data_IF_490260594528
#
_entry.id   IF_490260594528
#
_cell.length_a   1.000
_cell.length_b   1.000
_cell.length_c   1.000
_cell.angle_alpha   90.00
_cell.angle_beta   90.00
_cell.angle_gamma   90.00
#
_symmetry.space_group_name_H-M   'P 1'
#
loop_
_entity.id
_entity.type
_entity.pdbx_description
1 polymer ?
#
# COMPACT_ATOMS: atom_id res chain seq x y z
N UNK A 1 80.77 -18.94 9.25
CA UNK A 1 79.90 -19.15 8.59
C UNK A 1 78.94 -19.87 9.14
N UNK A 2 77.07 -18.87 9.31
CA UNK A 2 75.83 -19.82 9.93
C UNK A 2 76.11 -19.91 11.51
N UNK A 3 75.73 -18.14 12.00
CA UNK A 3 74.28 -17.85 12.49
C UNK A 3 73.76 -18.79 13.73
N UNK A 4 73.56 -17.92 14.88
CA UNK A 4 72.97 -17.93 15.32
C UNK A 4 71.37 -18.68 15.59
N UNK A 5 71.35 -18.84 16.90
CA UNK A 5 69.88 -18.53 17.45
C UNK A 5 70.26 -18.29 19.22
N UNK A 6 69.60 -17.41 19.47
CA UNK A 6 69.70 -16.91 21.67
C UNK A 6 68.27 -17.98 21.64
N UNK A 7 68.53 -18.76 22.89
CA UNK A 7 67.54 -19.10 24.02
C UNK A 7 67.05 -17.97 24.47
N UNK A 8 65.74 -17.60 24.46
CA UNK A 8 65.21 -16.14 25.29
C UNK A 8 64.34 -16.99 25.83
N UNK A 9 64.42 -17.26 26.92
CA UNK A 9 63.20 -17.42 28.41
C UNK A 9 62.46 -16.01 28.21
N UNK A 10 60.94 -16.30 28.34
CA UNK A 10 60.51 -14.87 28.90
C UNK A 10 59.41 -15.61 29.38
N UNK A 11 59.47 -14.65 30.92
CA UNK A 11 58.76 -15.15 31.58
C UNK A 11 56.64 -14.95 31.23
N UNK A 12 56.03 -15.54 31.88
CA UNK A 12 54.44 -14.77 31.06
C UNK A 12 54.38 -13.18 32.62
N UNK A 13 54.12 -12.44 31.95
CA UNK A 13 54.29 -10.59 32.53
C UNK A 13 52.75 -11.29 32.71
N UNK A 14 52.25 -11.30 33.89
CA UNK A 14 50.91 -10.82 34.38
C UNK A 14 50.45 -9.34 33.65
N UNK A 15 49.73 -9.23 33.11
CA UNK A 15 49.58 -7.97 32.06
C UNK A 15 48.45 -7.34 33.15
N UNK A 16 48.71 -5.88 33.85
CA UNK A 16 47.31 -5.72 34.35
C UNK A 16 46.24 -5.45 33.48
N UNK A 17 45.60 -6.21 33.62
CA UNK A 17 43.73 -6.01 32.93
C UNK A 17 43.80 -4.75 33.62
N UNK A 18 43.50 -3.59 33.06
CA UNK A 18 42.99 -2.27 33.57
C UNK A 18 41.00 -2.85 33.06
N UNK A 19 40.60 -2.83 34.43
CA UNK A 19 39.19 -2.70 34.04
C UNK A 19 38.28 -1.61 34.07
N UNK A 20 39.20 -0.73 32.92
CA UNK A 20 38.32 0.30 32.50
C UNK A 20 37.38 0.05 31.69
N UNK A 21 36.38 0.01 32.12
CA UNK A 21 34.72 0.72 31.27
C UNK A 21 34.76 -0.15 30.28
N UNK A 22 33.47 -0.85 30.21
CA UNK A 22 32.36 -0.79 29.21
C UNK A 22 31.37 0.50 29.19
N UNK A 23 32.37 1.23 28.32
CA UNK A 23 31.90 2.58 28.07
C UNK A 23 30.77 1.86 26.86
N UNK A 24 29.67 2.30 27.23
CA UNK A 24 28.33 2.37 26.73
C UNK A 24 28.57 2.34 25.47
N UNK A 25 27.98 1.44 24.65
CA UNK A 25 28.34 1.29 22.89
C UNK A 25 27.60 2.35 22.66
N UNK A 26 28.09 3.25 21.41
CA UNK A 26 27.41 4.14 20.72
C UNK A 26 26.17 3.60 20.09
N UNK A 27 25.18 4.12 19.68
CA UNK A 27 24.15 3.81 19.18
C UNK A 27 24.58 3.39 17.24
N UNK A 28 25.86 3.85 16.92
CA UNK A 28 26.53 3.67 15.84
C UNK A 28 26.87 2.18 15.50
N UNK A 29 27.51 1.74 16.28
CA UNK A 29 28.39 0.56 16.05
C UNK A 29 27.26 -0.75 15.40
N UNK A 30 26.38 -0.78 16.24
CA UNK A 30 24.83 -2.06 15.74
C UNK A 30 24.47 -1.70 14.25
N UNK A 31 25.14 -0.51 13.76
CA UNK A 31 24.98 -0.11 11.88
C UNK A 31 26.44 -1.17 10.90
N UNK A 32 27.00 -1.46 11.80
CA UNK A 32 28.15 -2.28 11.02
C UNK A 32 27.84 -3.36 10.35
N UNK A 33 26.63 -4.21 11.22
CA UNK A 33 26.34 -5.81 11.52
C UNK A 33 24.84 -5.46 10.44
N UNK A 34 24.26 -4.53 10.47
CA UNK A 34 23.03 -4.85 9.70
C UNK A 34 22.56 -4.73 8.38
N UNK A 35 21.88 -5.37 7.71
CA UNK A 35 21.70 -6.20 6.41
C UNK A 35 21.32 -4.68 5.73
N UNK A 36 22.11 -4.61 4.03
CA UNK A 36 22.11 -3.49 3.59
C UNK A 36 20.79 -2.79 3.41
N UNK A 37 19.92 -3.70 3.61
CA UNK A 37 18.31 -3.43 3.49
C UNK A 37 17.86 -2.82 4.24
N UNK A 38 18.10 -2.75 5.75
CA UNK A 38 17.90 -2.20 6.26
C UNK A 38 17.94 -0.99 6.73
N UNK A 39 19.19 -0.70 6.72
CA UNK A 39 19.45 0.35 6.29
C UNK A 39 18.93 1.27 5.42
N UNK A 40 18.70 1.01 4.09
CA UNK A 40 18.10 1.48 2.73
C UNK A 40 16.45 1.78 3.53
N UNK A 41 16.31 1.02 3.97
CA UNK A 41 14.71 1.16 4.44
C UNK A 41 14.38 2.53 5.87
N UNK A 42 16.06 2.38 6.96
CA UNK A 42 15.79 3.68 7.90
C UNK A 42 15.51 4.84 7.47
N UNK A 43 16.77 4.88 6.10
CA UNK A 43 17.04 6.00 4.68
C UNK A 43 15.67 6.75 4.03
N UNK A 44 15.35 5.37 3.56
CA UNK A 44 13.91 5.66 2.82
C UNK A 44 12.60 6.28 4.15
N UNK A 45 12.48 5.69 5.10
CA UNK A 45 11.83 5.98 6.19
C UNK A 45 12.11 7.69 6.95
N UNK A 46 13.28 8.36 6.34
CA UNK A 46 13.19 9.55 6.67
C UNK A 46 12.50 10.61 5.80
N UNK A 47 12.06 10.31 4.66
CA UNK A 47 12.18 11.28 3.33
C UNK A 47 10.12 11.11 3.97
N UNK A 48 9.75 12.27 4.03
CA UNK A 48 8.33 12.49 4.47
C UNK A 48 7.41 12.76 2.70
N UNK A 49 8.34 12.72 1.68
CA UNK A 49 8.12 12.87 0.14
C UNK A 49 7.97 11.70 -0.18
N UNK A 50 9.11 10.33 0.11
CA UNK A 50 9.10 9.26 -0.38
C UNK A 50 7.94 8.16 0.75
N UNK A 51 7.55 8.71 1.92
CA UNK A 51 6.38 8.13 2.40
C UNK A 51 5.37 8.32 1.90
N UNK A 52 4.98 9.44 1.12
CA UNK A 52 3.74 10.32 0.79
C UNK A 52 3.57 9.56 -0.30
N UNK A 53 4.53 9.01 -0.94
CA UNK A 53 4.64 8.83 -2.77
C UNK A 53 4.33 7.05 -2.79
N UNK A 54 4.48 6.45 -1.57
CA UNK A 54 4.57 5.23 -1.19
C UNK A 54 3.60 4.86 -0.97
N UNK A 55 2.79 5.55 0.13
CA UNK A 55 1.49 5.33 0.24
C UNK A 55 0.24 5.74 -0.38
N UNK A 56 0.34 6.38 -1.25
CA UNK A 56 -0.17 6.81 -2.37
C UNK A 56 -0.26 5.88 -3.34
N UNK A 57 0.89 5.08 -4.02
CA UNK A 57 0.75 4.31 -4.66
C UNK A 57 0.04 2.71 -4.09
N UNK A 58 0.53 2.72 -2.80
CA UNK A 58 -0.03 1.53 -1.97
C UNK A 58 -1.89 1.50 -1.84
N UNK A 59 -2.09 2.71 -1.84
CA UNK A 59 -3.68 2.97 -1.71
C UNK A 59 -4.18 2.93 -3.14
N UNK A 60 -3.62 3.13 -4.25
CA UNK A 60 -4.25 2.99 -5.62
C UNK A 60 -3.96 1.28 -6.04
N UNK A 61 -3.27 0.74 -5.49
CA UNK A 61 -3.15 -1.22 -5.69
C UNK A 61 -3.98 -1.68 -4.73
N UNK A 62 -4.77 -1.09 -3.11
CA UNK A 62 -5.47 -1.77 -2.63
C UNK A 62 -6.43 -1.32 -3.20
N UNK A 63 -7.44 0.00 -4.01
CA UNK A 63 -8.54 0.04 -4.80
C UNK A 63 -8.31 -1.04 -5.82
N UNK A 64 -7.18 -1.15 -6.78
CA UNK A 64 -7.49 -1.96 -7.96
C UNK A 64 -7.33 -3.38 -7.24
N UNK A 65 -6.86 -4.04 -6.35
CA UNK A 65 -7.24 -4.98 -5.46
C UNK A 65 -8.65 -5.49 -5.14
N UNK A 66 -9.17 -4.75 -4.95
CA UNK A 66 -10.78 -4.34 -4.11
C UNK A 66 -11.82 -4.09 -5.06
N UNK A 67 -11.36 -3.88 -6.67
CA UNK A 67 -12.17 -3.06 -7.35
C UNK A 67 -12.99 -3.38 -7.81
N UNK A 68 -13.51 -4.70 -7.72
CA UNK A 68 -14.93 -5.50 -7.44
C UNK A 68 -15.62 -5.20 -6.45
N UNK A 69 -15.35 -4.73 -5.19
CA UNK A 69 -15.72 -4.18 -4.33
C UNK A 69 -16.24 -2.96 -4.40
N UNK A 70 -15.34 -2.36 -4.81
CA UNK A 70 -15.70 -1.00 -5.19
C UNK A 70 -16.44 -0.04 -6.06
N UNK A 71 -16.73 -0.90 -7.83
CA UNK A 71 -17.09 -1.21 -8.66
C UNK A 71 -17.68 -2.51 -9.38
N UNK A 72 -19.30 -2.36 -8.34
CA UNK A 72 -19.59 -3.47 -8.57
C UNK A 72 -20.18 -3.80 -10.32
N UNK A 73 -20.29 -2.44 -10.97
CA UNK A 73 -20.92 -2.45 -12.56
C UNK A 73 -19.52 -2.43 -13.45
N UNK A 74 -19.85 -3.14 -14.05
CA UNK A 74 -18.18 -3.12 -15.22
C UNK A 74 -18.90 -1.74 -16.34
N UNK A 75 -17.51 -0.83 -16.28
CA UNK A 75 -17.63 0.24 -16.98
C UNK A 75 -17.69 0.34 -18.21
N UNK A 76 -17.52 -0.84 -18.51
CA UNK A 76 -17.56 -0.93 -20.35
C UNK A 76 -19.07 -2.01 -20.69
N UNK A 77 -19.90 -2.07 -19.52
CA UNK A 77 -21.39 -3.39 -19.99
C UNK A 77 -22.10 -2.26 -20.89
N UNK A 78 -22.03 -2.38 -21.56
CA UNK A 78 -23.37 -2.05 -22.52
C UNK A 78 -24.85 -2.37 -22.69
N UNK A 79 -25.33 -1.96 -21.51
CA UNK A 79 -27.07 -2.21 -21.64
C UNK A 79 -27.73 -1.92 -22.79
N UNK A 80 -28.37 -2.51 -23.56
CA UNK A 80 -29.02 -2.16 -24.57
C UNK A 80 -30.41 -1.70 -24.34
N UNK A 81 -30.77 -2.07 -22.99
CA UNK A 81 -32.21 -2.18 -22.50
C UNK A 81 -32.30 -0.44 -22.31
N UNK A 82 -31.07 -0.15 -21.30
CA UNK A 82 -31.16 1.16 -21.05
C UNK A 82 -30.45 2.44 -21.75
N UNK A 83 -30.30 2.26 -23.00
CA UNK A 83 -29.59 2.89 -23.80
C UNK A 83 -30.55 4.12 -24.27
N UNK A 84 -31.52 4.14 -24.48
CA UNK A 84 -32.39 5.45 -24.90
C UNK A 84 -33.24 6.00 -23.68
N UNK A 85 -32.96 5.68 -22.25
CA UNK A 85 -33.61 5.82 -21.34
C UNK A 85 -33.09 7.24 -20.77
N UNK A 86 -34.32 8.08 -21.06
CA UNK A 86 -33.91 9.55 -19.95
C UNK A 86 -33.44 9.49 -18.45
N UNK A 87 -32.79 9.95 -18.49
CA UNK A 87 -32.46 10.44 -16.74
C UNK A 87 -33.30 10.17 -16.03
N UNK A 88 -33.56 9.59 -14.90
CA UNK A 88 -34.67 9.09 -13.91
C UNK A 88 -34.75 10.45 -12.56
N UNK A 89 -35.19 10.83 -12.13
CA UNK A 89 -35.08 11.61 -11.24
C UNK A 89 -35.54 10.45 -10.26
N UNK A 90 -34.79 10.88 -8.91
CA UNK A 90 -35.12 10.07 -7.72
C UNK A 90 -36.19 10.95 -6.80
N UNK A 91 -37.22 10.06 -6.81
CA UNK A 91 -38.66 10.41 -5.64
C UNK A 91 -38.17 10.09 -4.15
N UNK A 92 -39.43 10.82 -3.80
CA UNK A 92 -39.08 10.31 -2.36
C UNK A 92 -40.24 9.79 -1.84
N UNK A 93 -41.67 10.59 -2.14
CA UNK A 93 -43.20 10.78 -1.87
C UNK A 93 -43.91 9.99 -2.74
N UNK A 94 -44.43 8.93 -3.16
CA UNK A 94 -45.66 8.41 -3.86
C UNK A 94 -46.71 8.54 -3.45
N UNK A 95 -47.59 9.56 -3.78
CA UNK A 95 -48.99 9.25 -3.27
C UNK A 95 -49.50 10.52 -1.82
N UNK A 96 -48.21 10.71 -1.77
CA UNK A 96 -48.29 11.72 -0.10
C UNK A 96 -47.84 10.48 0.88
N UNK A 97 -47.36 9.43 0.66
CA UNK A 97 -46.92 8.51 1.93
C UNK A 97 -45.30 8.66 1.60
N UNK A 98 -45.04 8.49 2.06
CA UNK A 98 -43.31 8.28 2.07
C UNK A 98 -42.59 6.94 2.54
N UNK A 99 -41.89 6.63 0.90
CA UNK A 99 -41.62 5.26 0.38
C UNK A 99 -40.03 4.87 0.26
N UNK A 100 -39.27 6.68 0.66
CA UNK A 100 -37.80 6.78 0.34
C UNK A 100 -37.52 6.86 -1.00
N UNK A 101 -36.11 6.82 -1.23
CA UNK A 101 -35.49 6.71 -2.73
C UNK A 101 -36.49 5.83 -3.82
N UNK A 102 -37.13 6.39 -4.47
CA UNK A 102 -37.23 5.29 -5.64
C UNK A 102 -37.32 5.88 -6.96
N UNK A 103 -37.12 5.08 -7.91
CA UNK A 103 -37.61 5.24 -9.55
C UNK A 103 -38.47 5.04 -10.06
N UNK A 104 -39.38 5.16 -10.56
CA UNK A 104 -40.71 4.97 -11.52
C UNK A 104 -39.89 3.58 -12.43
N UNK A 105 -40.76 2.20 -12.82
CA UNK A 105 -40.63 1.42 -13.56
C UNK A 105 -40.99 2.23 -14.80
N UNK A 106 -39.87 1.15 -16.10
CA UNK A 106 -39.44 1.16 -17.38
C UNK A 106 -40.72 0.37 -18.03
N UNK A 107 -41.72 1.04 -18.76
CA UNK A 107 -42.83 0.15 -19.64
C UNK A 107 -41.80 0.34 -21.04
N UNK A 108 -41.40 -0.90 -21.83
CA UNK A 108 -41.39 -0.74 -22.82
C UNK A 108 -42.06 -1.07 -24.29
N UNK A 109 -42.57 -0.39 -24.94
CA UNK A 109 -43.90 -0.46 -25.45
C UNK A 109 -43.20 -0.69 -27.15
N UNK A 110 -43.57 -1.57 -28.06
CA UNK A 110 -43.17 -1.69 -29.16
C UNK A 110 -44.90 -1.01 -30.47
N UNK A 111 -44.47 -0.38 -31.11
CA UNK A 111 -45.11 0.41 -31.65
C UNK A 111 -45.78 -0.48 -32.82
N UNK A 112 -46.99 -0.63 -33.18
CA UNK A 112 -47.59 -1.72 -33.90
C UNK A 112 -47.32 -1.81 -35.38
N UNK A 113 -47.53 -0.14 -36.17
CA UNK A 113 -47.17 0.04 -37.06
C UNK A 113 -45.82 0.17 -37.79
N UNK A 114 -45.11 0.82 -36.99
CA UNK A 114 -43.77 1.23 -37.10
C UNK A 114 -42.09 0.42 -36.71
N UNK A 115 -42.31 -0.62 -35.47
CA UNK A 115 -42.00 -1.63 -35.04
C UNK A 115 -40.58 -0.85 -34.12
N UNK A 116 -40.91 0.07 -33.92
CA UNK A 116 -39.78 0.69 -33.12
C UNK A 116 -40.24 0.63 -31.78
N UNK A 117 -38.66 0.92 -30.78
CA UNK A 117 -39.13 0.37 -29.52
C UNK A 117 -39.25 2.06 -28.86
N UNK A 118 -40.18 1.84 -28.04
CA UNK A 118 -40.15 3.15 -27.29
C UNK A 118 -40.25 2.68 -25.28
#
# INVERSE_FOLDING_TARGET
>A
MSLLSRPAGNKKVPIPVPEEKLKEGTPKEQVFVASQWQLMWWRFRKHHLAILGTSLIAVFYLLAIFCEFLSPYDPNAFERRYTFVPPQAIHFFHEGAWEGPFIYGLERARDPETYLIT
#
